data_IF_234409044234
#
_entry.id   IF_234409044234
#
_cell.length_a   1.000
_cell.length_b   1.000
_cell.length_c   1.000
_cell.angle_alpha   90.00
_cell.angle_beta   90.00
_cell.angle_gamma   90.00
#
_symmetry.space_group_name_H-M   'P 1'
#
loop_
_entity.id
_entity.type
_entity.pdbx_description
1 polymer ?
#
# COMPACT_ATOMS: atom_id res chain seq x y z
N UNK A 1 7.39 -22.39 0.74
CA UNK A 1 7.48 -21.36 1.88
C UNK A 1 6.93 -19.96 1.36
N UNK A 2 7.41 -19.26 0.43
CA UNK A 2 7.38 -17.88 -0.41
C UNK A 2 5.98 -17.67 -1.19
N UNK A 3 5.76 -19.14 -1.92
CA UNK A 3 4.08 -18.52 -2.18
C UNK A 3 3.45 -18.11 -1.03
N UNK A 4 3.35 -18.61 0.42
CA UNK A 4 2.47 -18.69 1.23
C UNK A 4 2.36 -17.15 1.78
N UNK A 5 4.04 -16.83 1.57
CA UNK A 5 3.88 -15.70 2.18
C UNK A 5 3.45 -14.12 1.19
N UNK A 6 3.55 -14.72 0.25
CA UNK A 6 2.78 -13.86 -1.12
C UNK A 6 1.52 -13.82 -0.57
N UNK A 7 0.53 -15.02 -0.29
CA UNK A 7 -0.63 -15.12 -0.62
C UNK A 7 -1.52 -14.26 1.16
N UNK A 8 -0.51 -14.20 2.07
CA UNK A 8 -0.78 -13.43 3.54
C UNK A 8 -0.53 -12.10 3.40
N UNK A 9 0.42 -11.92 1.99
CA UNK A 9 1.27 -10.09 1.86
C UNK A 9 -0.51 -9.70 1.49
N UNK A 10 -0.82 -10.15 0.92
CA UNK A 10 -1.71 -10.18 -0.54
C UNK A 10 -3.01 -9.99 0.15
N UNK A 11 -3.31 -10.74 1.19
CA UNK A 11 -4.36 -10.94 2.24
C UNK A 11 -3.94 -9.50 3.40
N UNK A 12 -2.72 -9.18 3.82
CA UNK A 12 -2.83 -8.00 4.12
C UNK A 12 -3.66 -7.18 3.33
N UNK A 13 -2.89 -6.53 2.15
CA UNK A 13 -2.87 -5.93 1.47
C UNK A 13 -4.83 -5.88 1.50
N UNK A 14 -5.60 -6.64 0.97
CA UNK A 14 -6.54 -6.67 0.95
C UNK A 14 -6.98 -5.63 2.44
N UNK A 15 -6.80 -6.74 3.29
CA UNK A 15 -7.45 -6.48 4.51
C UNK A 15 -7.71 -4.62 4.92
N UNK A 16 -6.34 -4.04 4.39
CA UNK A 16 -5.89 -2.91 5.01
C UNK A 16 -6.83 -2.15 3.76
N UNK A 17 -7.03 -2.52 2.62
CA UNK A 17 -7.87 -1.86 1.79
C UNK A 17 -9.46 -1.86 2.23
N UNK A 18 -10.18 -3.04 2.46
CA UNK A 18 -11.52 -3.27 3.34
C UNK A 18 -11.68 -2.31 4.49
N UNK A 19 -10.34 -2.06 5.12
CA UNK A 19 -10.52 -1.12 6.29
C UNK A 19 -10.74 0.03 6.01
N UNK A 20 -10.10 0.65 5.19
CA UNK A 20 -10.11 1.83 4.77
C UNK A 20 -11.21 2.24 4.12
N UNK A 21 -12.03 1.39 3.45
CA UNK A 21 -13.49 1.13 2.63
C UNK A 21 -14.53 1.26 3.77
N UNK A 22 -14.59 0.58 4.80
CA UNK A 22 -15.70 0.42 5.64
C UNK A 22 -15.37 1.30 6.56
N UNK A 23 -14.42 2.19 7.45
CA UNK A 23 -14.49 3.51 7.62
C UNK A 23 -14.64 4.50 7.00
N UNK A 24 -14.63 4.73 5.51
CA UNK A 24 -14.81 5.55 4.85
C UNK A 24 -16.71 5.66 4.62
N UNK A 25 -17.27 4.41 4.51
CA UNK A 25 -18.46 3.84 4.38
C UNK A 25 -19.40 5.15 5.78
N UNK A 26 -18.81 4.49 7.16
CA UNK A 26 -19.15 4.73 8.06
C UNK A 26 -19.34 6.22 8.47
N UNK A 27 -18.24 7.13 8.03
CA UNK A 27 -17.90 8.49 8.12
C UNK A 27 -18.46 9.17 6.92
N UNK A 28 -18.78 8.73 5.64
CA UNK A 28 -19.07 9.20 4.33
C UNK A 28 -19.62 10.92 4.50
N UNK A 29 -20.27 11.13 5.83
CA UNK A 29 -20.88 12.20 5.99
C UNK A 29 -20.08 13.64 7.06
N UNK A 30 -18.55 13.15 7.27
CA UNK A 30 -17.67 13.84 8.08
C UNK A 30 -16.38 14.28 7.31
N UNK A 31 -16.75 15.31 7.15
CA UNK A 31 -15.02 15.97 6.48
C UNK A 31 -13.94 15.81 7.21
N UNK A 32 -12.49 15.75 5.84
CA UNK A 32 -11.18 15.38 6.59
C UNK A 32 -11.23 14.16 7.44
N UNK A 33 -11.95 13.07 7.73
CA UNK A 33 -11.40 11.44 8.71
C UNK A 33 -10.53 11.28 8.43
N UNK A 34 -9.29 11.51 6.92
CA UNK A 34 -8.32 10.33 6.33
C UNK A 34 -7.59 11.24 7.57
N UNK A 35 -6.84 12.20 8.17
CA UNK A 35 -6.42 12.15 8.82
C UNK A 35 -5.80 11.87 10.09
N UNK A 36 -7.36 11.64 10.71
CA UNK A 36 -7.38 10.80 11.65
C UNK A 36 -7.32 9.25 11.40
N UNK A 37 -7.74 8.75 10.50
CA UNK A 37 -7.33 7.03 9.50
C UNK A 37 -6.12 6.81 9.80
N UNK A 38 -5.18 8.14 9.05
CA UNK A 38 -3.77 7.42 9.38
C UNK A 38 -3.07 7.85 10.34
N UNK A 39 -3.65 8.46 11.18
CA UNK A 39 -2.97 8.83 12.44
C UNK A 39 -2.94 7.31 13.18
N UNK A 40 -4.49 6.95 13.52
CA UNK A 40 -4.54 6.13 14.35
C UNK A 40 -3.96 4.58 13.57
N UNK A 41 -3.98 4.40 11.99
CA UNK A 41 -2.99 3.44 11.70
C UNK A 41 -2.00 3.04 11.67
N UNK A 42 -1.17 4.68 11.75
CA UNK A 42 0.16 4.71 11.56
C UNK A 42 0.84 4.23 13.07
N UNK A 43 0.07 4.48 14.01
CA UNK A 43 0.53 4.65 15.55
C UNK A 43 0.24 3.08 15.37
N UNK A 44 -0.92 2.33 14.96
CA UNK A 44 -1.08 0.77 15.36
C UNK A 44 -0.18 0.02 14.92
N UNK A 45 0.21 0.54 13.63
CA UNK A 45 1.41 -0.64 12.88
C UNK A 45 2.26 -0.36 13.91
N UNK A 46 2.86 0.80 14.04
CA UNK A 46 3.89 1.50 14.67
C UNK A 46 3.79 0.75 15.81
N UNK A 47 3.24 0.02 17.00
CA UNK A 47 2.84 -0.48 18.05
C UNK A 47 3.22 -1.74 17.82
N UNK A 48 2.32 -2.63 16.71
CA UNK A 48 2.90 -3.84 15.98
C UNK A 48 3.96 -4.36 16.06
N UNK A 49 4.84 -3.49 15.10
CA UNK A 49 6.42 -3.42 14.90
C UNK A 49 7.21 -3.59 16.05
N UNK A 50 6.86 -2.40 17.00
CA UNK A 50 7.34 -2.18 18.31
C UNK A 50 7.12 -3.56 18.96
N UNK A 51 6.30 -4.27 19.23
CA UNK A 51 6.15 -5.78 19.91
C UNK A 51 7.46 -6.41 19.05
N UNK A 52 7.07 -6.65 17.76
CA UNK A 52 8.10 -6.94 17.32
C UNK A 52 9.31 -7.43 17.61
N UNK A 53 9.70 -6.24 17.34
CA UNK A 53 11.50 -5.55 17.90
C UNK A 53 11.64 -5.85 19.14
N UNK A 54 10.50 -5.80 20.35
CA UNK A 54 11.07 -6.28 21.70
C UNK A 54 10.82 -7.35 21.80
N UNK A 55 10.65 -8.44 20.83
CA UNK A 55 10.93 -9.82 21.12
C UNK A 55 12.18 -10.26 20.09
N UNK A 56 13.19 -9.23 19.27
CA UNK A 56 14.04 -9.96 18.78
C UNK A 56 14.51 -8.78 18.76
N UNK A 57 15.22 -7.86 20.13
CA UNK A 57 15.85 -6.89 20.25
C UNK A 57 17.51 -6.91 19.50
N UNK A 58 16.95 -6.84 17.88
CA UNK A 58 18.41 -6.09 17.61
C UNK A 58 18.02 -4.70 17.33
N UNK A 59 19.81 -4.22 17.38
CA UNK A 59 19.74 -2.71 16.70
C UNK A 59 21.30 -2.15 16.24
N UNK A 60 21.15 -1.58 15.05
CA UNK A 60 22.51 -1.13 14.12
C UNK A 60 21.73 0.77 14.34
N UNK A 61 22.60 1.93 14.28
CA UNK A 61 22.44 2.84 14.14
C UNK A 61 22.46 3.51 13.18
N UNK A 62 23.40 3.01 11.86
CA UNK A 62 22.54 2.60 10.64
C UNK A 62 20.70 2.64 10.03
N UNK A 63 20.46 1.97 10.48
CA UNK A 63 18.92 1.47 10.63
C UNK A 63 17.83 2.79 10.27
N UNK A 64 18.62 3.51 11.66
CA UNK A 64 17.90 5.07 11.79
C UNK A 64 17.63 5.79 9.85
N UNK A 65 18.85 5.41 9.57
CA UNK A 65 19.19 6.07 8.45
C UNK A 65 17.82 5.92 7.13
N UNK A 66 18.36 4.76 7.08
CA UNK A 66 16.71 3.95 6.41
C UNK A 66 15.50 4.10 6.67
N UNK A 67 15.05 4.18 7.84
CA UNK A 67 13.75 4.67 8.67
C UNK A 67 13.24 6.08 8.62
N UNK A 68 14.68 7.08 8.48
CA UNK A 68 14.24 8.33 7.81
C UNK A 68 13.77 8.66 6.89
N UNK A 69 14.23 7.88 5.86
CA UNK A 69 13.93 7.69 3.85
C UNK A 69 12.81 7.43 3.95
N UNK A 70 12.17 6.31 4.96
CA UNK A 70 11.17 5.62 4.85
C UNK A 70 10.16 6.57 5.10
N UNK A 71 10.37 7.41 6.30
CA UNK A 71 9.45 7.99 6.92
C UNK A 71 8.86 9.30 5.94
N UNK A 72 10.39 9.80 5.56
CA UNK A 72 9.57 10.90 4.09
C UNK A 72 9.28 10.03 3.01
N UNK A 73 9.58 8.72 2.36
CA UNK A 73 8.94 8.38 1.05
C UNK A 73 7.36 8.51 1.71
N UNK A 74 6.91 7.75 2.48
CA UNK A 74 5.62 7.52 3.99
C UNK A 74 4.89 8.83 3.23
N UNK A 75 5.34 9.92 4.08
CA UNK A 75 4.82 11.40 3.96
C UNK A 75 4.33 11.58 2.87
N UNK A 76 5.44 11.96 1.66
CA UNK A 76 5.41 12.13 0.47
C UNK A 76 4.04 10.84 -0.37
N UNK A 77 4.13 9.84 0.11
CA UNK A 77 2.58 8.72 -0.16
C UNK A 77 1.30 9.62 0.00
N UNK A 78 1.43 9.58 1.94
CA UNK A 78 -0.02 10.29 2.03
C UNK A 78 -0.12 11.42 1.85
N UNK A 79 0.86 12.53 1.89
CA UNK A 79 0.86 13.81 1.13
C UNK A 79 0.00 14.06 -0.39
N UNK A 80 0.21 13.05 -1.15
CA UNK A 80 -0.10 12.24 -2.28
C UNK A 80 -1.46 12.03 -2.07
N UNK A 81 -1.48 10.56 -1.43
CA UNK A 81 -2.68 10.27 -1.42
C UNK A 81 -4.16 11.35 -1.10
N UNK A 82 -3.58 12.00 -0.22
CA UNK A 82 -4.68 13.16 -0.04
C UNK A 82 -4.72 14.13 -0.54
N UNK A 83 -4.29 14.70 -1.06
CA UNK A 83 -3.69 15.74 -2.15
C UNK A 83 -4.86 15.17 -3.95
N UNK A 84 -4.50 14.09 -3.68
CA UNK A 84 -5.35 12.91 -5.09
C UNK A 84 -6.68 13.16 -4.70
N UNK A 85 -7.08 12.40 -3.80
CA UNK A 85 -8.37 12.19 -3.37
C UNK A 85 -9.27 13.34 -3.64
N UNK A 86 -8.54 14.53 -2.71
CA UNK A 86 -9.22 15.92 -2.64
C UNK A 86 -9.20 16.59 -4.02
N UNK A 87 -8.25 16.18 -4.98
CA UNK A 87 -8.41 17.47 -6.38
C UNK A 87 -9.05 16.09 -7.88
N UNK A 88 -9.58 15.21 -7.16
CA UNK A 88 -9.79 14.31 -8.53
C UNK A 88 -10.26 12.67 -8.00
N UNK A 89 -10.68 11.84 -9.20
CA UNK A 89 -11.20 10.34 -8.91
C UNK A 89 -10.26 9.91 -8.12
N UNK A 90 -11.00 9.28 -7.00
CA UNK A 90 -10.59 7.95 -5.45
C UNK A 90 -10.12 7.34 -6.28
N UNK A 91 -11.40 6.48 -7.86
CA UNK A 91 -10.63 5.30 -8.68
C UNK A 91 -9.25 5.49 -9.15
N UNK A 92 -8.80 6.66 -9.75
CA UNK A 92 -7.78 7.18 -10.41
C UNK A 92 -6.82 6.93 -9.55
N UNK A 93 -6.76 7.53 -8.16
CA UNK A 93 -5.75 7.76 -7.18
C UNK A 93 -5.66 6.31 -6.78
N UNK A 94 -6.50 5.30 -6.31
CA UNK A 94 -6.28 3.67 -6.36
C UNK A 94 -5.59 3.07 -7.19
N UNK A 95 -5.92 3.56 -8.55
CA UNK A 95 -4.76 2.78 -9.77
C UNK A 95 -3.27 3.30 -9.32
N UNK A 96 -3.19 4.53 -9.35
CA UNK A 96 -1.81 5.20 -9.09
C UNK A 96 -0.81 4.41 -8.60
N UNK A 97 -2.22 4.63 -7.21
CA UNK A 97 -1.53 3.41 -5.78
C UNK A 97 -0.47 2.38 -5.88
N UNK A 98 -1.01 1.13 -6.72
CA UNK A 98 -1.39 -0.10 -7.44
C UNK A 98 -0.34 0.10 -8.41
N UNK A 99 -0.02 1.47 -9.33
CA UNK A 99 0.97 1.53 -10.44
C UNK A 99 2.06 1.64 -9.88
N UNK A 100 2.29 2.06 -8.17
CA UNK A 100 3.75 2.29 -8.07
C UNK A 100 4.61 0.93 -7.92
N UNK A 101 3.50 0.08 -7.24
CA UNK A 101 4.29 -1.42 -6.91
C UNK A 101 4.84 -1.97 -8.25
N UNK A 102 4.24 -1.71 -9.77
CA UNK A 102 5.08 -2.09 -10.97
C UNK A 102 6.15 -1.00 -11.06
N UNK A 103 6.33 -0.13 -10.46
CA UNK A 103 7.21 1.16 -10.59
C UNK A 103 8.50 0.97 -10.26
N UNK A 104 8.41 -0.29 -8.80
CA UNK A 104 9.28 -0.83 -8.23
C UNK A 104 10.07 -2.40 -8.75
N UNK A 105 9.05 -2.97 -9.51
CA UNK A 105 9.44 -3.91 -10.42
C UNK A 105 10.59 -3.46 -11.44
N UNK A 106 9.90 -2.32 -11.90
CA UNK A 106 10.71 -1.73 -13.41
C UNK A 106 12.21 -1.17 -12.88
N UNK A 107 12.07 -0.55 -11.32
CA UNK A 107 13.22 0.19 -10.68
C UNK A 107 14.33 -1.45 -10.70
N UNK A 108 13.44 -2.14 -10.17
CA UNK A 108 14.83 -3.70 -10.11
C UNK A 108 15.23 -3.76 -11.14
N UNK A 109 14.58 -3.81 -12.52
CA UNK A 109 15.44 -3.84 -13.89
C UNK A 109 16.59 -3.20 -14.10
N UNK A 110 16.12 -1.89 -13.56
CA UNK A 110 17.38 -0.58 -13.78
C UNK A 110 18.41 -0.70 -13.05
N UNK A 111 18.25 -1.29 -11.35
CA UNK A 111 19.34 -0.84 -10.87
C UNK A 111 19.67 -2.02 -9.80
N UNK A 112 19.26 -2.76 -9.25
CA UNK A 112 19.49 -4.38 -9.36
C UNK A 112 19.59 -5.83 -10.37
N UNK A 113 19.57 -5.13 -11.67
CA UNK A 113 19.95 -6.07 -12.86
C UNK A 113 19.48 -7.37 -12.59
N UNK A 114 17.73 -7.47 -11.54
CA UNK A 114 16.92 -8.26 -11.47
C UNK A 114 16.28 -8.86 -13.24
N UNK A 115 16.87 -10.56 -13.84
CA UNK A 115 16.45 -10.91 -14.77
C UNK A 115 14.79 -10.44 -14.86
N UNK A 116 14.70 -9.91 -16.72
CA UNK A 116 13.50 -9.82 -17.06
C UNK A 116 13.08 -11.08 -18.20
N UNK A 117 12.66 -12.17 -17.88
CA UNK A 117 12.54 -12.83 -18.91
C UNK A 117 11.21 -12.40 -19.20
N UNK A 118 10.94 -13.13 -20.11
CA UNK A 118 9.70 -13.08 -21.37
C UNK A 118 8.79 -13.17 -20.84
N UNK A 119 8.66 -14.18 -19.83
CA UNK A 119 7.23 -14.32 -18.94
C UNK A 119 7.18 -13.32 -18.14
N UNK A 120 8.00 -13.03 -17.24
CA UNK A 120 7.96 -11.47 -15.99
C UNK A 120 7.19 -10.37 -17.05
N UNK A 121 8.06 -10.08 -17.77
CA UNK A 121 7.81 -9.13 -18.98
C UNK A 121 6.16 -9.01 -19.40
N UNK A 122 5.71 -10.62 -19.85
CA UNK A 122 4.18 -10.69 -20.13
C UNK A 122 3.53 -10.23 -18.83
N UNK A 123 3.94 -10.93 -18.21
CA UNK A 123 3.22 -10.84 -17.00
C UNK A 123 3.23 -9.56 -16.17
N UNK A 124 4.01 -8.49 -16.39
CA UNK A 124 3.97 -7.14 -15.73
C UNK A 124 3.16 -6.11 -16.56
N UNK A 125 2.85 -6.64 -17.87
CA UNK A 125 2.19 -6.26 -19.22
C UNK A 125 0.57 -6.38 -18.89
N UNK A 126 0.70 -7.53 -18.03
CA UNK A 126 -0.94 -8.09 -18.19
C UNK A 126 -1.61 -7.86 -16.96
N UNK A 127 -0.90 -7.33 -15.44
CA UNK A 127 -0.68 -6.33 -14.13
C UNK A 127 -1.21 -5.29 -14.74
N UNK A 128 -0.52 -4.53 -15.73
CA UNK A 128 -0.84 -3.13 -15.78
C UNK A 128 -2.02 -3.14 -16.98
N UNK A 129 -2.64 -4.12 -17.78
CA UNK A 129 -3.95 -4.02 -18.49
C UNK A 129 -5.32 -4.24 -17.48
N UNK A 130 -4.54 -5.16 -16.33
CA UNK A 130 -5.91 -5.61 -15.15
C UNK A 130 -5.85 -4.34 -14.93
N UNK A 131 -4.97 -3.43 -13.95
CA UNK A 131 -4.77 -2.33 -12.97
C UNK A 131 -6.18 -1.32 -14.26
N UNK A 132 -5.87 -1.23 -15.21
CA UNK A 132 -6.90 -0.44 -16.21
C UNK A 132 -7.92 -0.96 -16.30
N UNK A 133 -8.64 -2.35 -16.48
CA UNK A 133 -9.99 -2.49 -16.68
C UNK A 133 -10.26 -2.50 -15.29
N UNK A 134 -9.92 -2.86 -14.42
CA UNK A 134 -10.14 -2.45 -12.85
C UNK A 134 -10.46 -1.13 -12.34
N UNK A 135 -10.05 -0.18 -13.26
CA UNK A 135 -9.76 1.33 -12.49
C UNK A 135 -10.50 2.14 -13.27
N UNK A 136 -11.04 1.67 -14.63
CA UNK A 136 -11.41 2.83 -15.43
C UNK A 136 -12.29 3.74 -14.90
N UNK A 137 -12.11 4.71 -15.45
CA UNK A 137 -13.07 5.87 -14.19
C UNK A 137 -14.40 5.79 -15.19
N UNK A 138 -15.82 6.01 -14.23
CA UNK A 138 -16.68 5.93 -14.46
C UNK A 138 -17.26 7.14 -15.72
N UNK A 139 -17.78 6.76 -16.64
CA UNK A 139 -18.30 8.60 -17.47
C UNK A 139 -19.57 9.15 -16.75
N UNK A 140 -19.28 10.14 -16.38
CA UNK A 140 -20.15 11.14 -15.83
C UNK A 140 -20.27 11.53 -14.02
N UNK A 141 -19.24 10.52 -13.92
CA UNK A 141 -18.23 10.33 -12.51
C UNK A 141 -17.72 12.34 -12.03
N UNK A 142 -18.34 12.80 -10.87
CA UNK A 142 -18.08 14.48 -11.03
C UNK A 142 -16.39 14.06 -10.55
N UNK A 143 -15.91 14.53 -11.33
CA UNK A 143 -14.19 14.82 -11.30
C UNK A 143 -13.55 14.88 -12.57
N UNK A 144 -13.53 15.29 -13.47
CA UNK A 144 -12.11 15.80 -14.29
C UNK A 144 -11.16 15.81 -13.31
N UNK A 145 -9.65 15.23 -13.21
CA UNK A 145 -8.96 15.25 -12.78
C UNK A 145 -8.10 17.02 -12.93
N UNK A 146 -8.22 17.88 -11.86
CA UNK A 146 -7.51 18.81 -11.93
C UNK A 146 -5.97 19.08 -12.30
N UNK A 147 -5.13 19.84 -13.03
CA UNK A 147 -4.21 19.80 -12.83
C UNK A 147 -3.17 19.22 -11.51
N UNK A 148 -4.00 19.85 -10.55
CA UNK A 148 -3.04 19.31 -9.06
C UNK A 148 -3.39 18.06 -8.78
N UNK A 149 -4.14 17.47 -9.57
CA UNK A 149 -4.39 16.45 -8.92
C UNK A 149 -3.68 15.03 -9.51
N UNK A 150 -2.62 15.42 -11.31
CA UNK A 150 -1.19 15.02 -11.57
C UNK A 150 -0.26 14.97 -10.82
N UNK A 151 0.33 16.06 -9.98
CA UNK A 151 0.87 16.93 -8.97
C UNK A 151 0.60 15.67 -8.02
N UNK A 152 0.19 15.63 -7.25
CA UNK A 152 -0.38 14.50 -6.07
C UNK A 152 -0.19 13.19 -6.44
N UNK A 153 -0.92 13.13 -7.52
CA UNK A 153 -0.31 11.68 -7.92
C UNK A 153 1.06 11.23 -8.04
N UNK A 154 1.59 12.06 -8.69
CA UNK A 154 2.94 11.83 -8.88
C UNK A 154 3.70 11.89 -7.37
N UNK A 155 3.41 12.60 -6.49
CA UNK A 155 3.38 12.60 -4.85
C UNK A 155 3.51 11.20 -4.53
N UNK A 156 2.18 10.13 -4.45
CA UNK A 156 1.89 9.40 -4.20
C UNK A 156 2.97 8.16 -4.89
N UNK A 157 2.87 8.49 -6.05
CA UNK A 157 3.49 7.46 -7.22
C UNK A 157 5.02 7.47 -6.35
N UNK A 158 5.89 8.35 -6.35
CA UNK A 158 6.87 8.23 -6.10
C UNK A 158 7.29 8.02 -4.51
N UNK A 159 6.30 8.24 -3.89
CA UNK A 159 6.42 8.09 -2.27
C UNK A 159 6.04 6.38 -2.16
N UNK A 160 5.23 6.21 -2.53
CA UNK A 160 5.06 4.70 -2.37
C UNK A 160 5.78 3.77 -2.81
N UNK A 161 5.89 3.68 -3.94
CA UNK A 161 7.56 3.24 -4.89
C UNK A 161 8.52 3.31 -3.92
N UNK A 162 8.97 4.34 -3.41
CA UNK A 162 10.23 5.08 -2.79
C UNK A 162 9.97 4.04 -1.28
N UNK A 163 9.18 4.14 -0.89
CA UNK A 163 8.84 2.68 0.26
C UNK A 163 9.35 1.19 0.29
N UNK A 164 9.18 1.05 -0.68
CA UNK A 164 8.91 -0.81 -1.26
C UNK A 164 10.96 -0.27 -1.55
N UNK A 165 11.23 0.68 -2.28
CA UNK A 165 12.61 0.39 -2.89
C UNK A 165 13.35 0.68 -1.45
N UNK A 166 13.22 1.33 -0.71
CA UNK A 166 14.06 1.26 0.98
C UNK A 166 13.88 0.39 1.48
N UNK A 167 12.93 -0.44 1.32
CA UNK A 167 12.75 -2.02 2.25
C UNK A 167 13.76 -2.33 2.02
N UNK A 168 13.79 -2.85 0.30
CA UNK A 168 14.84 -3.39 -0.33
C UNK A 168 15.83 -2.89 -0.15
N UNK A 169 16.44 -1.81 -0.21
CA UNK A 169 17.80 -1.43 0.05
C UNK A 169 17.65 -1.39 1.52
N UNK A 170 17.42 -1.46 2.59
CA UNK A 170 17.88 -1.81 4.14
C UNK A 170 17.73 -3.66 4.24
N UNK A 171 17.11 -4.25 3.35
CA UNK A 171 17.19 -5.83 3.68
C UNK A 171 18.67 -6.28 3.15
N UNK A 172 18.94 -5.72 1.87
CA UNK A 172 20.74 -6.02 1.41
C UNK A 172 21.48 -5.48 1.84
N UNK A 173 21.25 -4.21 3.01
CA UNK A 173 22.18 -3.44 3.18
C UNK A 173 22.58 -4.61 4.36
N UNK A 174 22.06 -4.98 5.20
CA UNK A 174 21.62 -5.76 6.66
C UNK A 174 21.57 -7.14 6.61
N UNK A 175 21.60 -7.23 5.52
CA UNK A 175 21.13 -9.29 4.74
C UNK A 175 20.42 -9.62 5.82
N UNK A 176 19.02 -9.13 5.77
CA UNK A 176 17.77 -9.81 6.05
C UNK A 176 17.72 -9.12 7.72
N UNK A 177 18.88 -8.42 8.30
CA UNK A 177 18.47 -8.20 9.87
C UNK A 177 17.58 -6.95 10.20
N UNK A 178 17.79 -6.42 11.37
CA UNK A 178 17.38 -5.50 11.83
C UNK A 178 15.69 -4.90 11.17
N UNK A 179 15.21 -5.49 10.24
CA UNK A 179 14.14 -5.09 10.11
C UNK A 179 12.96 -4.84 10.68
N UNK A 180 12.61 -5.34 12.26
CA UNK A 180 11.76 -5.07 12.96
C UNK A 180 11.97 -3.71 13.58
N UNK A 181 12.85 -3.33 14.08
CA UNK A 181 13.65 -1.90 14.06
C UNK A 181 13.31 -0.74 13.22
N UNK A 182 14.14 -1.41 12.18
CA UNK A 182 13.93 -0.62 10.80
C UNK A 182 11.86 0.09 10.62
N UNK A 183 11.56 -1.04 10.41
CA UNK A 183 9.83 -0.50 9.94
C UNK A 183 9.31 0.16 11.56
N UNK A 184 9.49 -0.38 12.90
CA UNK A 184 9.30 0.31 14.14
C UNK A 184 9.31 2.15 13.81
N UNK A 185 10.74 2.12 13.83
CA UNK A 185 11.69 3.44 13.93
C UNK A 185 10.52 4.69 12.86
N UNK A 186 10.56 3.63 11.72
CA UNK A 186 10.10 4.01 10.36
C UNK A 186 8.61 4.81 10.18
N UNK A 187 7.64 3.81 10.95
CA UNK A 187 6.69 4.32 11.37
C UNK A 187 6.21 5.17 12.26
N UNK A 188 7.34 5.44 13.43
CA UNK A 188 7.19 6.15 13.91
C UNK A 188 7.46 7.93 13.98
N UNK A 189 8.67 7.87 12.74
CA UNK A 189 8.72 8.98 12.24
C UNK A 189 7.13 9.51 11.14
N UNK A 190 6.55 8.35 10.62
CA UNK A 190 5.61 8.41 10.06
C UNK A 190 4.36 8.97 10.54
N UNK A 191 4.06 7.98 11.82
CA UNK A 191 3.10 8.98 12.86
C UNK A 191 3.51 10.18 13.41
N UNK A 192 4.24 10.52 13.62
CA UNK A 192 4.56 11.75 14.31
C UNK A 192 4.33 12.55 12.76
N UNK A 193 4.78 12.73 11.79
CA UNK A 193 4.02 13.52 10.66
C UNK A 193 2.73 13.36 10.56
N UNK A 194 1.80 12.46 10.59
CA UNK A 194 0.91 12.24 10.54
C UNK A 194 -0.26 13.00 11.88
N UNK A 195 0.74 13.01 12.65
CA UNK A 195 -0.16 13.63 14.73
C UNK A 195 0.15 15.69 13.59
N UNK A 196 1.45 15.95 13.30
CA UNK A 196 1.58 17.39 12.53
C UNK A 196 0.34 17.78 11.73
N UNK A 197 -0.41 16.94 10.75
CA UNK A 197 -1.48 16.88 10.10
C UNK A 197 -2.51 16.84 10.43
N UNK A 198 -2.99 16.05 11.48
CA UNK A 198 -4.05 15.72 12.64
C UNK A 198 -4.18 17.29 13.00
N UNK A 199 -3.08 17.67 13.81
CA UNK A 199 -3.13 18.62 14.91
C UNK A 199 -3.62 20.29 14.07
N UNK A 200 -2.75 19.89 13.05
CA UNK A 200 -2.93 21.27 12.28
C UNK A 200 -4.89 21.26 11.31
N UNK A 201 -5.21 20.27 10.92
CA UNK A 201 -6.35 20.12 10.69
C UNK A 201 -7.82 19.87 11.79
N UNK A 202 -7.72 21.28 12.12
CA UNK A 202 -8.89 21.18 13.15
C UNK A 202 -10.87 21.07 12.30
N UNK A 203 -10.72 20.55 11.91
CA UNK A 203 -12.35 20.05 11.28
C UNK A 203 -12.23 18.72 11.77
N UNK A 204 -11.84 17.86 12.17
CA UNK A 204 -11.96 16.76 12.94
C UNK A 204 -11.91 16.58 14.23
N UNK A 205 -12.46 16.38 14.90
CA UNK A 205 -12.59 15.91 16.39
C UNK A 205 -12.80 14.42 16.74
N UNK A 206 -11.86 13.25 17.87
CA UNK A 206 -11.90 12.26 18.06
C UNK A 206 -13.15 11.78 18.51
N UNK A 207 -13.89 12.96 19.13
CA UNK A 207 -15.65 12.39 18.94
C UNK A 207 -16.30 12.32 18.29
N UNK A 208 -16.45 13.10 17.06
CA UNK A 208 -17.31 13.06 15.98
C UNK A 208 -17.32 11.55 15.17
N UNK A 209 -16.20 10.59 15.75
CA UNK A 209 -16.11 8.96 15.00
C UNK A 209 -16.62 7.88 16.05
N UNK A 210 -17.81 7.31 15.67
CA UNK A 210 -17.97 6.40 16.41
C UNK A 210 -17.00 5.47 16.88
N UNK A 211 -17.00 4.89 17.76
CA UNK A 211 -15.72 4.35 18.90
C UNK A 211 -15.70 2.93 18.13
N UNK A 212 -17.27 2.24 17.41
CA UNK A 212 -16.88 0.94 16.31
C UNK A 212 -16.09 1.60 14.86
N UNK A 213 -16.14 2.68 14.37
CA UNK A 213 -15.74 2.97 13.26
C UNK A 213 -13.91 3.53 13.22
N UNK A 214 -13.64 3.58 14.37
CA UNK A 214 -11.91 3.58 15.11
C UNK A 214 -11.05 2.31 14.84
N UNK A 215 -11.75 1.11 15.42
CA UNK A 215 -11.40 -0.11 15.11
C UNK A 215 -11.07 -0.71 14.01
N UNK A 216 -11.40 0.30 12.96
CA UNK A 216 -11.10 -0.02 11.18
C UNK A 216 -9.86 0.63 10.97
N UNK A 217 -9.14 1.74 11.33
CA UNK A 217 -7.75 2.44 11.41
C UNK A 217 -6.92 1.61 12.55
N UNK A 218 -7.48 0.56 13.57
CA UNK A 218 -6.63 -0.29 14.25
C UNK A 218 -6.14 -1.17 13.60
N UNK A 219 -7.31 -2.20 12.75
CA UNK A 219 -7.03 -3.28 12.70
C UNK A 219 -6.21 -2.96 10.62
N UNK A 220 -6.64 -1.98 10.17
CA UNK A 220 -5.80 -1.19 8.99
C UNK A 220 -4.58 -1.63 9.38
N UNK A 221 -4.41 -1.00 10.73
CA UNK A 221 -2.72 -0.42 11.12
C UNK A 221 -1.87 -2.38 11.26
N UNK A 222 -2.86 -2.83 11.61
CA UNK A 222 -2.30 -4.79 12.29
C UNK A 222 -2.11 -5.39 10.94
N UNK A 223 -3.14 -4.50 9.92
CA UNK A 223 -2.81 -5.60 8.78
C UNK A 223 -1.81 -5.02 7.88
N UNK A 224 -1.24 -3.35 7.47
CA UNK A 224 -0.31 -3.13 7.35
C UNK A 224 1.12 -2.85 7.91
N UNK A 225 1.00 -3.78 9.14
CA UNK A 225 1.97 -4.13 9.70
C UNK A 225 2.28 -5.64 9.65
N UNK A 226 1.87 -6.81 9.10
CA UNK A 226 1.13 -7.56 8.60
C UNK A 226 2.11 -8.02 7.44
N UNK A 227 1.18 -7.01 6.21
CA UNK A 227 1.68 -7.01 4.84
C UNK A 227 3.03 -6.63 5.28
N UNK A 228 3.50 -5.39 5.62
CA UNK A 228 5.05 -5.07 5.40
C UNK A 228 5.78 -6.21 6.13
N UNK A 229 5.37 -7.09 7.19
CA UNK A 229 6.47 -8.01 7.69
C UNK A 229 6.43 -9.71 6.76
N UNK A 230 5.70 -9.51 5.94
CA UNK A 230 5.68 -10.84 4.85
C UNK A 230 6.50 -10.08 3.63
N UNK A 231 6.31 -9.13 3.28
CA UNK A 231 7.59 -8.22 2.05
C UNK A 231 8.33 -7.95 2.58
N UNK A 232 8.42 -7.98 3.74
CA UNK A 232 10.69 -8.18 4.09
C UNK A 232 11.05 -9.63 4.32
N UNK A 233 10.46 -10.26 4.83
CA UNK A 233 10.71 -11.96 4.46
C UNK A 233 10.82 -12.57 2.78
N UNK A 234 10.02 -11.70 1.90
CA UNK A 234 9.95 -11.72 0.60
C UNK A 234 11.30 -11.28 -0.06
N UNK A 235 11.83 -10.21 0.68
CA UNK A 235 12.73 -9.63 -0.16
C UNK A 235 13.85 -10.15 0.79
N UNK A 236 14.33 -11.07 1.68
CA UNK A 236 15.25 -11.73 1.96
C UNK A 236 15.31 -12.88 1.76
N UNK A 237 13.86 -13.46 0.66
CA UNK A 237 14.17 -14.91 0.17
C UNK A 237 15.11 -14.66 -1.61
N UNK A 238 14.53 -15.76 -2.28
CA UNK A 238 14.82 -15.79 -3.46
C UNK A 238 14.07 -15.34 -4.56
N UNK A 239 13.05 -15.47 -4.29
CA UNK A 239 12.20 -14.20 -5.10
C UNK A 239 12.62 -13.48 -5.76
N UNK A 240 12.70 -12.77 -6.40
CA UNK A 240 12.24 -11.41 -7.67
C UNK A 240 11.57 -10.35 -7.01
N UNK A 241 12.16 -8.97 -6.77
CA UNK A 241 11.68 -8.25 -7.03
C UNK A 241 10.02 -7.46 -7.47
N UNK A 242 10.46 -8.03 -9.03
CA UNK A 242 9.76 -7.87 -10.15
C UNK A 242 8.44 -8.95 -10.16
N UNK A 243 8.88 -9.40 -9.11
CA UNK A 243 7.49 -10.66 -9.18
C UNK A 243 6.93 -10.62 -8.17
N UNK A 244 7.56 -10.49 -6.78
CA UNK A 244 6.80 -10.00 -5.45
C UNK A 244 6.00 -8.66 -5.43
N UNK A 245 6.33 -7.62 -6.01
CA UNK A 245 5.06 -6.68 -6.14
C UNK A 245 4.19 -6.46 -7.07
N UNK A 246 4.39 -6.96 -8.48
CA UNK A 246 2.84 -7.40 -8.88
C UNK A 246 1.70 -8.23 -8.65
N UNK A 247 2.63 -9.49 -8.05
CA UNK A 247 1.91 -10.20 -7.60
C UNK A 247 0.74 -9.89 -6.03
N UNK A 248 2.06 -8.84 -5.06
CA UNK A 248 1.14 -8.60 -4.07
C UNK A 248 0.08 -7.76 -4.70
N UNK A 249 -0.07 -6.31 -5.63
CA UNK A 249 -0.80 -5.67 -6.18
C UNK A 249 -1.95 -6.39 -6.48
N UNK A 250 -2.06 -7.16 -7.69
CA UNK A 250 -3.08 -7.94 -8.45
C UNK A 250 -3.70 -8.88 -7.48
N UNK A 251 -2.96 -9.99 -6.14
CA UNK A 251 -3.55 -10.96 -5.27
C UNK A 251 -4.00 -9.74 -4.47
N UNK A 252 -3.65 -8.79 -4.10
CA UNK A 252 -4.48 -7.75 -3.53
C UNK A 252 -5.99 -7.00 -3.68
N UNK A 253 -5.66 -6.78 -4.88
CA UNK A 253 -7.10 -6.15 -5.94
C UNK A 253 -7.81 -7.27 -5.92
N UNK A 254 -7.41 -8.52 -6.43
CA UNK A 254 -8.85 -9.91 -6.38
C UNK A 254 -9.24 -9.87 -5.09
N UNK A 255 -8.30 -10.44 -4.35
CA UNK A 255 -9.14 -10.50 -2.99
C UNK A 255 -9.64 -9.31 -2.12
N UNK A 256 -9.51 -8.13 -2.38
CA UNK A 256 -10.26 -6.67 -2.01
C UNK A 256 -11.51 -6.99 -2.99
N UNK A 257 -11.46 -7.19 -4.35
CA UNK A 257 -12.74 -7.30 -5.04
C UNK A 257 -13.58 -8.33 -4.83
N UNK A 258 -13.66 -9.39 -4.54
CA UNK A 258 -13.70 -10.76 -4.15
C UNK A 258 -14.26 -10.18 -2.43
N UNK A 259 -13.86 -9.36 -1.90
CA UNK A 259 -14.84 -8.73 -0.54
C UNK A 259 -15.40 -8.32 -0.83
N UNK A 260 -15.66 -7.09 -1.78
CA UNK A 260 -16.58 -6.37 -2.09
C UNK A 260 -17.71 -7.02 -2.56
N UNK A 261 -17.54 -8.07 -3.29
CA UNK A 261 -18.78 -8.88 -4.34
C UNK A 261 -19.15 -9.46 -2.83
N UNK A 262 -18.88 -10.46 -2.15
CA UNK A 262 -19.03 -11.53 -1.32
C UNK A 262 -19.72 -10.60 0.07
N UNK A 263 -19.24 -9.74 0.58
CA UNK A 263 -19.57 -9.39 1.84
C UNK A 263 -20.72 -7.64 1.62
N UNK A 264 -19.81 -6.93 0.73
CA UNK A 264 -20.04 -5.87 0.71
C UNK A 264 -21.84 -6.02 -0.55
N UNK A 265 -21.65 -7.02 -1.10
CA UNK A 265 -22.87 -7.34 -2.31
C UNK A 265 -22.57 -6.39 -3.31
N UNK A 266 -21.87 -5.46 -3.47
CA UNK A 266 -21.53 -4.29 -4.68
C UNK A 266 -21.58 -5.35 -5.99
N UNK A 267 -22.35 -4.76 -7.12
CA UNK A 267 -22.76 -5.57 -8.63
C UNK A 267 -21.46 -4.81 -9.24
N UNK A 268 -20.74 -5.77 -9.54
CA UNK A 268 -19.44 -5.47 -10.42
C UNK A 268 -19.87 -5.38 -11.84
N UNK A 269 -19.13 -4.04 -12.57
CA UNK A 269 -19.51 -4.47 -13.92
C UNK A 269 -18.49 -5.46 -14.94
N UNK A 270 -19.18 -5.64 -16.04
CA UNK A 270 -18.17 -7.27 -16.73
C UNK A 270 -17.08 -6.57 -17.28
N UNK A 271 -16.60 -5.72 -17.18
CA UNK A 271 -15.32 -5.23 -17.56
C UNK A 271 -14.41 -5.15 -16.37
N UNK A 272 -15.01 -5.33 -15.07
CA UNK A 272 -14.23 -5.36 -13.91
C UNK A 272 -13.61 -7.09 -13.56
N UNK A 273 -14.63 -8.02 -14.05
CA UNK A 273 -14.47 -9.44 -14.05
C UNK A 273 -13.54 -9.74 -15.32
N UNK A 274 -13.67 -9.05 -16.13
CA UNK A 274 -12.66 -9.21 -17.30
C UNK A 274 -11.35 -8.78 -16.78
N UNK A 275 -10.88 -7.47 -16.07
CA UNK A 275 -9.86 -6.96 -15.55
C UNK A 275 -8.99 -8.27 -14.36
N UNK A 276 -10.47 -8.70 -14.21
CA UNK A 276 -9.71 -9.94 -12.65
C UNK A 276 -9.26 -11.50 -13.33
N UNK A 277 -9.96 -11.37 -14.50
CA UNK A 277 -9.78 -12.76 -15.08
C UNK A 277 -7.98 -12.79 -15.78
N UNK A 278 -7.33 -11.15 -16.19
CA UNK A 278 -6.42 -10.88 -17.10
C UNK A 278 -5.44 -10.50 -15.46
N UNK A 279 -5.69 -10.27 -14.53
CA UNK A 279 -5.41 -10.09 -13.15
C UNK A 279 -4.86 -11.45 -13.04
N UNK A 280 -5.65 -12.64 -12.90
CA UNK A 280 -5.24 -14.20 -12.66
C UNK A 280 -4.19 -14.68 -13.26
N UNK A 281 -4.16 -14.11 -14.83
CA UNK A 281 -3.35 -14.74 -15.99
C UNK A 281 -1.96 -13.99 -15.54
N UNK A 282 -1.97 -13.02 -15.27
CA UNK A 282 -0.61 -12.33 -14.99
C UNK A 282 -0.32 -12.86 -13.75
N UNK A 283 -0.51 -13.81 -12.73
CA UNK A 283 -0.14 -14.35 -11.65
C UNK A 283 0.62 -15.32 -12.05
N UNK A 284 -0.06 -16.39 -13.23
CA UNK A 284 0.60 -17.43 -14.10
C UNK A 284 2.18 -17.43 -14.39
N UNK A 285 1.48 -16.08 -15.40
CA UNK A 285 3.16 -15.91 -16.62
C UNK A 285 4.43 -14.90 -15.04
N UNK A 286 3.73 -14.60 -14.03
CA UNK A 286 4.34 -13.74 -12.98
C UNK A 286 5.44 -15.03 -12.71
N UNK A 287 5.04 -16.42 -12.45
CA UNK A 287 5.90 -17.56 -11.55
C UNK A 287 6.01 -18.71 -12.38
N UNK A 288 6.11 -18.21 -13.92
CA UNK A 288 6.85 -19.09 -14.52
C UNK A 288 8.32 -18.89 -15.13
#
# INVERSE_FOLDING_TARGET
MEYLYLVLAACGSAMLSVMSSLFNRKNAGLQSTATLYNLILTVSASLAWGVLWLTDFSFDARVLFYSALYGVSYTLAMTGIFGAISSGSVSMTGFVKQLSLIAVALWGFVFWQTPLTLFVGVGILLVFAALLLCFRPERGGRGENSPAWFFYAALLLVGNAGCSIIQKYQQTAFGGAHGNAFMFFALLCAAAVCLVFFLRDKRVKIGDVSKISLLCPVMGGVSSAALNFFILLLLASELSESVIFPCIAVGGLILTTLFSVTVCRERLRPIRWAGLAVGAAALVFLNL
#
